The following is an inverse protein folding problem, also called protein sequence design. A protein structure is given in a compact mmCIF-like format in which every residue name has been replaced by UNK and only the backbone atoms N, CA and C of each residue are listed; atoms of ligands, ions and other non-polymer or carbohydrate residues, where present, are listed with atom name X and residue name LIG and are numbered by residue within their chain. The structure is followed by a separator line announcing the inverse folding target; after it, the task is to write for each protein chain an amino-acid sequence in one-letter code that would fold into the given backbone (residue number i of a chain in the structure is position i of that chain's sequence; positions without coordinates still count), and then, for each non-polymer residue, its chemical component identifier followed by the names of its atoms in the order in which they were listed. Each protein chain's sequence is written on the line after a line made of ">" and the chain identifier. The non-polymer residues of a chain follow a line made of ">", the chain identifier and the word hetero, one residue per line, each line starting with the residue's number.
data_IF_626008304897
#
_entry.id   IF_626008304897
#
_cell.length_a   1.000
_cell.length_b   1.000
_cell.length_c   1.000
_cell.angle_alpha   90.00
_cell.angle_beta   90.00
_cell.angle_gamma   90.00
#
_symmetry.space_group_name_H-M   'P 1'
#
loop_
_entity.id
_entity.type
_entity.pdbx_description
1 polymer ?
#
# COMPACT_ATOMS: atom_id res chain seq x y z
N UNK A 1 -5.59 -18.27 18.32
CA UNK A 1 -6.62 -17.15 18.86
C UNK A 1 -7.31 -16.55 17.47
N UNK A 2 -8.03 -15.79 18.19
CA UNK A 2 -9.22 -15.08 17.17
C UNK A 2 -8.49 -13.87 17.06
N UNK A 3 -8.49 -12.73 15.93
CA UNK A 3 -7.95 -11.52 15.62
C UNK A 3 -8.76 -10.45 16.98
N UNK A 4 -7.90 -9.70 17.18
CA UNK A 4 -8.44 -8.81 18.32
C UNK A 4 -9.13 -7.62 17.94
N UNK A 5 -10.19 -7.85 17.84
CA UNK A 5 -11.60 -6.82 17.65
C UNK A 5 -11.80 -5.38 17.83
N UNK A 6 -10.95 -4.76 18.82
CA UNK A 6 -11.07 -3.69 19.44
C UNK A 6 -9.46 -3.07 18.71
N UNK A 7 -9.31 -3.36 17.99
CA UNK A 7 -8.15 -2.84 16.87
C UNK A 7 -8.95 -1.90 16.03
N UNK A 8 -10.55 -2.55 15.57
CA UNK A 8 -11.22 -1.58 14.91
C UNK A 8 -11.28 -0.44 14.94
N UNK A 9 -10.74 0.80 14.30
CA UNK A 9 -10.61 1.95 13.97
C UNK A 9 -9.10 2.45 14.76
N UNK A 10 -8.56 1.91 15.00
CA UNK A 10 -7.01 2.27 15.53
C UNK A 10 -6.32 2.60 14.13
N UNK A 11 -5.52 3.89 13.91
CA UNK A 11 -4.83 4.27 13.11
C UNK A 11 -3.23 4.12 13.91
N UNK A 12 -2.56 3.85 12.95
CA UNK A 12 -0.84 3.36 13.44
C UNK A 12 -0.01 4.32 13.14
N UNK A 13 0.89 4.74 13.92
CA UNK A 13 1.44 5.89 13.45
C UNK A 13 2.16 5.82 11.59
N UNK A 14 2.62 6.85 11.28
CA UNK A 14 2.60 6.71 9.82
C UNK A 14 4.29 6.12 9.44
N UNK A 15 4.50 5.64 8.38
CA UNK A 15 6.53 5.66 8.07
C UNK A 15 6.50 6.62 8.12
N UNK A 16 8.07 6.24 7.93
CA UNK A 16 9.45 7.26 7.56
C UNK A 16 9.02 7.78 6.12
N UNK A 17 9.39 8.75 5.88
CA UNK A 17 9.19 8.84 4.59
C UNK A 17 9.90 8.70 3.61
N UNK A 18 9.39 7.97 2.46
CA UNK A 18 9.76 7.19 0.86
C UNK A 18 9.90 8.02 -0.08
N UNK A 19 11.62 8.00 -0.80
CA UNK A 19 11.32 8.92 -1.82
C UNK A 19 11.29 8.01 -3.04
N UNK A 20 10.41 8.00 -3.62
CA UNK A 20 10.20 7.70 -5.08
C UNK A 20 11.27 7.56 -6.00
N UNK A 21 11.71 6.57 -6.38
CA UNK A 21 12.97 6.91 -7.50
C UNK A 21 12.95 6.18 -8.59
N UNK A 22 13.52 6.98 -9.79
CA UNK A 22 13.45 6.40 -11.42
C UNK A 22 13.84 5.23 -11.10
N UNK A 23 15.42 4.57 -10.18
CA UNK A 23 15.36 3.31 -10.32
C UNK A 23 14.86 2.37 -10.34
N UNK A 24 13.45 2.43 -8.81
CA UNK A 24 12.85 1.59 -8.10
C UNK A 24 11.40 1.54 -9.09
N UNK A 25 11.16 2.70 -9.78
CA UNK A 25 9.85 2.76 -10.80
C UNK A 25 10.26 1.68 -12.09
N UNK A 26 11.85 1.75 -12.42
CA UNK A 26 11.77 1.34 -13.60
C UNK A 26 11.78 -0.32 -13.12
N UNK A 27 12.93 -0.58 -11.94
CA UNK A 27 12.77 -1.80 -11.53
C UNK A 27 11.42 -2.50 -11.02
N UNK A 28 10.35 -1.79 -10.42
CA UNK A 28 8.98 -2.62 -10.33
C UNK A 28 8.41 -2.97 -11.90
N UNK A 29 8.46 -1.79 -12.69
CA UNK A 29 8.02 -2.25 -13.90
C UNK A 29 8.37 -3.62 -15.10
N UNK A 30 9.81 -3.25 -14.84
CA UNK A 30 10.31 -4.62 -14.80
C UNK A 30 9.32 -5.84 -14.77
N UNK A 31 9.59 -5.94 -13.21
CA UNK A 31 9.12 -6.70 -12.35
C UNK A 31 7.50 -7.55 -12.93
N UNK A 32 6.60 -6.75 -13.01
CA UNK A 32 5.40 -6.69 -13.54
C UNK A 32 4.81 -6.87 -15.20
N UNK A 33 6.05 -6.61 -16.21
CA UNK A 33 6.09 -6.41 -17.14
C UNK A 33 5.46 -5.33 -18.07
N UNK A 34 5.38 -4.05 -17.09
CA UNK A 34 4.98 -2.64 -17.65
C UNK A 34 5.89 -2.43 -18.71
N UNK A 35 5.32 -2.27 -20.39
CA UNK A 35 6.16 -1.87 -20.85
C UNK A 35 6.05 0.12 -21.56
N UNK A 36 5.63 0.60 -21.01
CA UNK A 36 5.09 2.00 -20.95
C UNK A 36 6.65 2.51 -20.70
N UNK A 37 7.09 3.63 -22.01
CA UNK A 37 7.73 4.27 -22.01
C UNK A 37 7.52 5.40 -20.56
N UNK A 38 6.72 5.64 -20.28
CA UNK A 38 6.23 6.90 -19.14
C UNK A 38 7.13 6.52 -17.77
N UNK A 39 7.51 5.23 -17.63
CA UNK A 39 7.90 4.67 -16.54
C UNK A 39 9.45 4.39 -16.26
N UNK A 40 10.05 5.09 -17.66
CA UNK A 40 11.15 4.69 -18.26
C UNK A 40 12.21 5.58 -18.45
N UNK A 41 11.71 6.65 -18.97
CA UNK A 41 11.54 7.51 -20.48
C UNK A 41 11.17 8.91 -19.56
N UNK A 42 12.02 9.49 -19.06
CA UNK A 42 12.40 10.97 -18.64
C UNK A 42 11.61 11.95 -19.72
N UNK A 43 11.88 12.12 -20.68
CA UNK A 43 11.45 13.37 -21.78
C UNK A 43 10.37 12.59 -22.19
N UNK A 44 9.93 11.48 -22.20
CA UNK A 44 8.44 10.91 -22.73
C UNK A 44 7.56 10.90 -21.69
N UNK A 45 7.68 11.03 -20.56
CA UNK A 45 6.62 11.54 -19.45
C UNK A 45 6.78 13.17 -19.21
N UNK A 46 7.76 13.48 -19.71
CA UNK A 46 7.76 15.32 -19.68
C UNK A 46 7.01 15.33 -21.28
N UNK A 47 6.82 15.10 -21.73
CA UNK A 47 6.37 15.50 -23.28
C UNK A 47 4.78 14.89 -22.85
N UNK A 48 4.05 13.83 -21.82
CA UNK A 48 3.42 13.86 -21.85
C UNK A 48 2.34 14.11 -20.80
N UNK A 49 2.83 15.49 -20.80
CA UNK A 49 2.78 15.85 -18.89
C UNK A 49 3.01 15.97 -17.73
N UNK A 50 3.43 15.31 -17.53
CA UNK A 50 3.96 14.46 -15.59
C UNK A 50 5.48 15.25 -15.30
N UNK A 51 6.36 15.85 -14.41
CA UNK A 51 7.36 16.24 -14.11
C UNK A 51 8.40 15.23 -14.22
N UNK A 52 8.16 13.85 -14.00
CA UNK A 52 9.36 13.03 -14.24
C UNK A 52 8.48 11.36 -14.80
N UNK A 53 9.08 10.09 -14.57
CA UNK A 53 8.28 8.85 -14.80
C UNK A 53 7.72 8.73 -13.71
N UNK A 54 6.26 8.04 -14.23
CA UNK A 54 5.32 7.83 -13.15
C UNK A 54 5.41 6.52 -12.96
N UNK A 55 4.83 5.67 -11.50
CA UNK A 55 4.84 4.59 -11.33
C UNK A 55 3.86 4.10 -12.41
N UNK A 56 4.24 2.64 -12.27
CA UNK A 56 2.56 1.60 -12.76
C UNK A 56 1.54 2.15 -11.13
N UNK A 57 0.18 1.95 -11.92
CA UNK A 57 -0.92 2.09 -10.76
C UNK A 57 -0.58 1.22 -9.16
N UNK A 58 0.04 0.11 -10.10
CA UNK A 58 0.08 -0.80 -8.18
C UNK A 58 1.72 -0.58 -7.82
N UNK A 59 2.41 0.64 -8.21
CA UNK A 59 3.62 0.45 -7.45
C UNK A 59 3.37 0.95 -6.11
N UNK A 60 2.11 1.66 -5.57
CA UNK A 60 1.68 2.13 -4.66
C UNK A 60 1.79 0.56 -3.08
N UNK A 61 1.90 -0.32 -3.69
CA UNK A 61 1.95 -1.58 -3.04
C UNK A 61 3.28 -1.52 -1.84
N UNK A 62 4.59 -0.76 -2.52
CA UNK A 62 5.76 -0.98 -2.39
C UNK A 62 5.34 -0.05 -1.24
N UNK A 63 4.84 1.19 -1.11
CA UNK A 63 4.78 1.78 -0.10
C UNK A 63 3.56 1.56 1.15
N UNK A 64 2.51 1.22 0.86
CA UNK A 64 1.08 0.66 1.62
C UNK A 64 1.49 -0.84 2.46
N UNK A 65 2.24 -2.08 1.82
CA UNK A 65 2.54 -3.03 2.45
C UNK A 65 3.43 -3.15 3.28
N UNK A 66 4.30 -2.43 3.56
CA UNK A 66 5.31 -1.93 4.56
C UNK A 66 4.51 -1.28 5.73
N UNK A 67 4.20 -0.58 5.79
CA UNK A 67 3.22 -0.19 6.91
C UNK A 67 1.95 -1.07 7.36
N UNK A 68 1.36 -1.29 6.06
CA UNK A 68 0.10 -2.30 6.60
C UNK A 68 0.93 -3.29 7.53
N UNK A 69 2.09 -3.90 7.02
CA UNK A 69 3.04 -4.80 7.83
C UNK A 69 2.99 -4.39 9.21
N UNK A 70 2.85 -3.45 9.48
CA UNK A 70 3.38 -3.16 10.71
C UNK A 70 1.99 -3.49 12.17
N UNK A 71 0.63 -3.45 11.57
CA UNK A 71 -0.43 -3.77 12.49
C UNK A 71 -0.37 -5.18 12.14
N UNK A 72 -0.19 -5.81 10.70
CA UNK A 72 -0.33 -7.55 10.84
C UNK A 72 0.78 -8.43 11.48
N UNK A 73 2.03 -7.42 12.22
CA UNK A 73 3.00 -8.07 12.92
C UNK A 73 2.71 -7.33 15.00
N UNK A 74 2.23 -6.73 14.75
CA UNK A 74 1.54 -6.16 15.89
C UNK A 74 1.00 -7.13 17.10
N UNK A 75 1.95 -7.88 18.07
CA UNK A 75 1.08 -8.87 18.94
C UNK A 75 -0.16 -9.02 19.52
N UNK A 76 -0.61 -7.44 19.80
CA UNK A 76 -1.68 -7.51 20.46
C UNK A 76 -3.22 -7.65 19.50
N UNK A 77 -2.88 -7.52 18.22
CA UNK A 77 -3.61 -8.27 16.94
C UNK A 77 -3.94 -9.34 17.23
N UNK A 78 -2.83 -10.28 17.28
CA UNK A 78 -3.22 -11.95 17.59
C UNK A 78 -3.39 -12.20 16.00
N UNK A 79 -2.35 -11.74 14.40
CA UNK A 79 -3.04 -12.82 14.00
C UNK A 79 -1.81 -13.86 13.64
N UNK A 80 -2.66 -14.70 13.08
CA UNK A 80 -1.57 -16.21 12.88
C UNK A 80 -0.83 -16.16 10.98
N UNK A 81 0.11 -15.52 11.12
CA UNK A 81 0.87 -15.29 9.75
C UNK A 81 0.81 -16.83 9.04
N UNK A 82 0.67 -17.92 9.82
CA UNK A 82 0.88 -19.40 8.88
C UNK A 82 -0.61 -19.53 7.90
N UNK A 83 -1.43 -19.06 8.28
CA UNK A 83 -3.02 -19.00 7.98
C UNK A 83 -3.38 -17.78 7.23
N UNK A 84 -2.89 -16.89 7.00
CA UNK A 84 -2.90 -15.46 5.79
C UNK A 84 -3.21 -15.77 4.86
N UNK A 85 -3.95 -15.47 3.99
CA UNK A 85 -3.90 -15.27 2.73
C UNK A 85 -4.22 -13.95 2.32
N UNK A 86 -3.71 -13.30 1.14
CA UNK A 86 -3.70 -12.19 0.39
C UNK A 86 -5.45 -12.13 -0.28
N UNK A 87 -6.48 -11.60 0.26
CA UNK A 87 -7.82 -11.63 -0.52
C UNK A 87 -7.98 -10.76 -1.09
N UNK A 88 -7.76 -9.10 -1.17
CA UNK A 88 -8.32 -8.43 -2.11
C UNK A 88 -7.22 -7.00 -2.02
N UNK A 89 -6.74 -6.16 -2.86
CA UNK A 89 -6.08 -5.39 -2.95
C UNK A 89 -6.53 -4.15 -4.09
N UNK A 90 -6.65 -2.77 -2.85
CA UNK A 90 -7.47 -1.86 -3.90
C UNK A 90 -6.61 -0.53 -3.88
N UNK A 91 -6.49 0.44 -5.10
CA UNK A 91 -5.95 1.61 -4.76
C UNK A 91 -6.50 2.63 -5.65
N UNK A 92 -7.03 4.14 -4.59
CA UNK A 92 -7.71 4.66 -5.21
C UNK A 92 -6.94 5.88 -5.46
N UNK A 93 -6.69 6.49 -6.76
CA UNK A 93 -5.31 7.33 -7.09
C UNK A 93 -5.97 8.80 -7.29
N UNK A 94 -5.42 9.69 -6.18
CA UNK A 94 -5.41 11.05 -6.93
C UNK A 94 -4.91 11.62 -8.16
N UNK A 95 -3.06 11.25 -8.11
CA UNK A 95 -2.90 11.28 -8.92
C UNK A 95 -1.94 10.29 -9.33
N UNK A 96 -1.14 9.66 -10.55
CA UNK A 96 0.17 8.98 -10.45
C UNK A 96 1.24 9.53 -9.58
N UNK A 97 2.34 8.19 -8.94
CA UNK A 97 3.01 8.54 -8.06
C UNK A 97 4.05 8.95 -9.41
N UNK A 98 5.40 10.08 -8.93
CA UNK A 98 5.94 10.00 -10.01
C UNK A 98 7.67 10.36 -9.46
N UNK A 99 9.19 9.55 -10.05
CA UNK A 99 9.45 9.98 -9.33
C UNK A 99 10.25 11.23 -8.81
N UNK A 100 10.95 11.92 -7.51
CA UNK A 100 11.09 12.59 -7.10
C UNK A 100 9.91 12.88 -6.07
N UNK A 101 8.76 12.17 -6.13
CA UNK A 101 8.00 12.30 -4.78
C UNK A 101 8.75 12.03 -3.31
N UNK A 102 8.05 12.65 -2.07
CA UNK A 102 8.38 11.91 -1.18
C UNK A 102 7.12 11.66 -0.23
N UNK A 103 7.02 10.71 -0.19
CA UNK A 103 5.91 10.09 0.63
C UNK A 103 5.63 9.39 1.79
N UNK A 104 4.60 9.40 2.56
CA UNK A 104 4.49 9.21 4.23
C UNK A 104 3.00 8.10 3.80
N UNK A 105 2.85 6.81 4.41
CA UNK A 105 1.86 5.84 4.30
C UNK A 105 1.43 5.93 5.52
N UNK A 106 0.29 5.66 6.06
CA UNK A 106 -0.56 6.01 7.64
C UNK A 106 -2.06 4.85 7.14
N UNK A 107 -1.55 3.74 8.30
CA UNK A 107 -2.79 2.93 8.15
C UNK A 107 -3.67 2.41 8.82
N UNK A 108 -4.87 2.34 9.22
CA UNK A 108 -6.04 1.83 10.10
C UNK A 108 -6.48 0.88 9.68
N UNK A 109 -6.63 0.38 10.74
CA UNK A 109 -7.73 -1.14 10.94
C UNK A 109 -9.22 -0.86 10.52
N UNK A 110 -9.15 -1.04 9.31
CA UNK A 110 -11.07 -0.41 8.83
C UNK A 110 -12.34 -1.64 9.66
N UNK A 111 -11.79 -2.53 9.40
CA UNK A 111 -12.72 -4.03 9.63
C UNK A 111 -12.21 -4.85 10.42
N UNK A 112 -12.53 -5.80 11.18
CA UNK A 112 -12.22 -7.40 11.58
C UNK A 112 -13.59 -7.83 11.33
N UNK A 113 -13.97 -8.72 10.38
CA UNK A 113 -15.13 -9.59 10.04
C UNK A 113 -14.89 -11.02 10.40
N UNK A 114 -15.14 -11.60 11.97
CA UNK A 114 -15.44 -13.28 12.00
C UNK A 114 -16.36 -13.77 11.33
N UNK A 115 -15.81 -14.66 10.09
CA UNK A 115 -16.72 -15.63 9.28
C UNK A 115 -16.82 -17.11 9.51
N UNK A 116 -17.04 -18.24 10.33
CA UNK A 116 -17.42 -19.31 10.46
C UNK A 116 -15.86 -19.72 10.96
N UNK A 117 -14.96 -19.74 9.37
CA UNK A 117 -13.76 -20.61 10.18
C UNK A 117 -12.63 -19.69 9.35
N UNK A 118 -13.19 -18.47 9.02
CA UNK A 118 -11.95 -17.37 8.45
C UNK A 118 -12.52 -15.99 9.09
N UNK A 119 -10.78 -15.21 9.30
CA UNK A 119 -11.56 -13.98 9.92
C UNK A 119 -11.07 -12.73 8.60
N UNK A 120 -11.76 -11.78 8.16
CA UNK A 120 -11.07 -10.99 7.38
C UNK A 120 -10.81 -9.35 8.14
N UNK A 121 -9.39 -9.28 7.80
CA UNK A 121 -9.10 -7.82 8.21
C UNK A 121 -8.89 -7.22 7.08
N UNK A 122 -9.61 -5.80 7.02
CA UNK A 122 -9.33 -4.59 6.28
C UNK A 122 -8.59 -3.56 6.68
N UNK A 123 -7.93 -3.18 6.19
CA UNK A 123 -6.66 -1.97 6.46
C UNK A 123 -6.95 -0.99 5.65
N UNK A 124 -7.17 0.25 5.90
CA UNK A 124 -7.01 0.95 4.82
C UNK A 124 -5.81 1.92 5.20
N UNK A 125 -4.86 2.56 4.03
CA UNK A 125 -3.04 3.02 4.03
C UNK A 125 -3.20 4.58 3.19
N UNK A 126 -3.47 5.29 4.12
CA UNK A 126 -3.50 6.73 3.10
C UNK A 126 -2.18 7.21 3.01
N UNK A 127 -1.74 7.47 1.53
CA UNK A 127 -0.42 7.49 0.98
C UNK A 127 -0.87 9.29 0.86
N UNK A 128 0.40 10.00 0.98
CA UNK A 128 0.19 11.25 0.94
C UNK A 128 2.00 11.82 0.81
N UNK A 129 2.40 12.70 0.29
CA UNK A 129 3.54 13.53 0.05
C UNK A 129 3.52 13.97 1.68
N UNK A 130 4.77 14.43 1.94
CA UNK A 130 5.35 15.41 3.09
C UNK A 130 4.95 16.46 3.65
N UNK A 131 4.17 17.17 2.19
CA UNK A 131 3.34 18.13 2.70
C UNK A 131 2.01 18.44 2.62
N UNK A 132 1.75 17.30 2.74
CA UNK A 132 0.09 16.83 2.89
C UNK A 132 -0.73 16.64 1.73
N UNK A 133 -0.24 16.75 0.25
CA UNK A 133 -0.91 16.10 -0.62
C UNK A 133 -1.33 14.23 -0.58
N UNK A 134 -2.63 14.59 -0.85
CA UNK A 134 -3.51 12.83 -1.08
C UNK A 134 -2.76 12.89 -2.78
N UNK A 135 -2.41 11.10 -2.35
CA UNK A 135 -1.77 10.35 -3.87
C UNK A 135 -2.44 9.82 -3.66
N UNK A 136 -2.73 8.47 -3.31
CA UNK A 136 -3.07 7.19 -3.11
C UNK A 136 -3.89 6.80 -1.67
N UNK A 137 -5.33 6.34 -1.94
CA UNK A 137 -5.49 5.43 -0.92
C UNK A 137 -5.97 3.75 -1.07
N UNK A 138 -4.81 3.33 -0.34
CA UNK A 138 -4.73 1.61 -0.70
C UNK A 138 -5.59 0.93 0.53
N UNK A 139 -6.85 -0.05 -0.43
CA UNK A 139 -7.31 -1.06 0.42
C UNK A 139 -6.84 -2.53 0.25
N UNK A 140 -6.12 -3.03 1.52
CA UNK A 140 -6.14 -4.52 2.14
C UNK A 140 -7.04 -4.93 2.16
N UNK A 141 -7.21 -6.63 2.34
CA UNK A 141 -8.06 -7.29 2.57
C UNK A 141 -7.29 -8.47 2.96
N UNK A 142 -7.17 -8.92 4.14
CA UNK A 142 -6.22 -10.26 4.46
C UNK A 142 -7.62 -11.25 4.63
N UNK A 143 -7.17 -12.21 4.63
CA UNK A 143 -8.10 -13.64 4.93
C UNK A 143 -7.12 -14.47 6.16
N UNK A 144 -7.26 -14.56 7.48
CA UNK A 144 -7.26 -15.88 8.12
C UNK A 144 -7.82 -16.80 8.08
N UNK A 145 -7.12 -18.03 7.30
CA UNK A 145 -8.22 -19.07 7.58
C UNK A 145 -7.47 -20.12 8.51
N UNK A 146 -8.78 -20.92 9.20
CA UNK A 146 -9.04 -21.71 9.92
C UNK A 146 -8.79 -21.17 11.30
N UNK A 147 -9.87 -21.47 12.32
CA UNK A 147 -9.65 -21.25 14.01
C UNK A 147 -9.94 -22.56 14.14
#
# INVERSE_FOLDING_TARGET
>A
MAINTDYIGRTFEPSEPYEVSRVKIAEFADAIGEPSPLCRDRAAAQAAGYPDVIAPPTFAIVVSSANAGRITSDPGLGVNYAMIVHGEQRFTHSRPMHAGDVVVAQSTVASIRPLRNMTMLETVTEITTVDGEHVCTARSTLVERGA
#
